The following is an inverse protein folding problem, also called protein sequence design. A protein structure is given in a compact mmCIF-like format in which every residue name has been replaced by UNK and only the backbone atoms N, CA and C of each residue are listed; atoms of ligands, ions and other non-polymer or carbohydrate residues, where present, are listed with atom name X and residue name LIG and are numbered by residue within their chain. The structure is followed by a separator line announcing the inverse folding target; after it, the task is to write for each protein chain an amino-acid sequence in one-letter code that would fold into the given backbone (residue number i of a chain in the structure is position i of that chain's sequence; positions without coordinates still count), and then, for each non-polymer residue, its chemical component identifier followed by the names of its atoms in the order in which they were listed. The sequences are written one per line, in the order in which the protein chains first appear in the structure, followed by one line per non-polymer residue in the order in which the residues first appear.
data_IF_682206647925
#
_entry.id   IF_682206647925
#
_cell.length_a   1.000
_cell.length_b   1.000
_cell.length_c   1.000
_cell.angle_alpha   90.00
_cell.angle_beta   90.00
_cell.angle_gamma   90.00
#
_symmetry.space_group_name_H-M   'P 1'
#
loop_
_entity.id
_entity.type
_entity.pdbx_description
1 polymer ?
#
# COMPACT_ATOMS: atom_id res chain seq x y z
N UNK A 1 -15.20 -2.09 -12.79
CA UNK A 1 -14.87 -3.16 -11.71
C UNK A 1 -15.91 -4.49 -11.75
N UNK A 2 -15.51 -5.67 -11.51
CA UNK A 2 -15.58 -7.04 -10.98
C UNK A 2 -16.13 -6.87 -10.04
N UNK A 3 -17.21 -7.69 -10.09
CA UNK A 3 -17.76 -8.32 -9.23
C UNK A 3 -17.87 -9.62 -9.20
N UNK A 4 -17.09 -10.61 -9.61
CA UNK A 4 -17.17 -12.29 -9.92
C UNK A 4 -16.79 -12.89 -10.51
N UNK A 5 -16.02 -14.06 -9.79
CA UNK A 5 -14.76 -14.55 -9.98
C UNK A 5 -15.34 -15.72 -10.79
N UNK A 6 -15.16 -16.39 -12.63
CA UNK A 6 -16.13 -17.25 -13.37
C UNK A 6 -14.73 -18.37 -13.02
N UNK A 7 -15.43 -19.37 -12.56
CA UNK A 7 -14.78 -21.15 -11.91
C UNK A 7 -15.54 -21.93 -13.10
N UNK A 8 -14.82 -22.75 -14.24
CA UNK A 8 -15.81 -24.49 -14.67
C UNK A 8 -14.57 -25.35 -14.29
N UNK A 9 -14.80 -26.25 -14.23
CA UNK A 9 -14.42 -27.63 -13.88
C UNK A 9 -13.15 -27.75 -12.78
N UNK A 10 -13.24 -26.59 -11.74
CA UNK A 10 -12.71 -26.34 -10.78
C UNK A 10 -11.62 -25.52 -11.04
N UNK A 11 -11.33 -24.42 -12.05
CA UNK A 11 -10.66 -23.88 -12.64
C UNK A 11 -10.81 -22.43 -13.10
N UNK A 12 -10.44 -21.31 -12.60
CA UNK A 12 -10.51 -19.68 -13.52
C UNK A 12 -10.96 -19.86 -14.74
N UNK A 13 -12.18 -19.43 -15.17
CA UNK A 13 -12.36 -19.22 -16.43
C UNK A 13 -12.44 -17.87 -17.06
N UNK A 14 -12.74 -16.78 -15.74
CA UNK A 14 -12.69 -15.75 -16.37
C UNK A 14 -13.43 -14.68 -15.37
N UNK A 15 -13.88 -13.75 -15.18
CA UNK A 15 -14.41 -12.39 -14.56
C UNK A 15 -15.57 -12.20 -15.51
N UNK A 16 -16.45 -11.68 -14.54
CA UNK A 16 -17.60 -11.01 -14.62
C UNK A 16 -17.90 -9.27 -14.04
N UNK A 17 -18.21 -8.46 -14.97
CA UNK A 17 -17.89 -6.95 -14.45
C UNK A 17 -19.08 -6.85 -13.99
N UNK A 18 -19.45 -5.57 -13.11
CA UNK A 18 -20.42 -4.69 -12.89
C UNK A 18 -21.77 -4.88 -13.68
N UNK A 19 -20.99 -4.26 -15.19
CA UNK A 19 -22.58 -4.45 -16.48
C UNK A 19 -22.69 -5.63 -16.69
N UNK A 20 -22.17 -6.60 -16.40
CA UNK A 20 -22.68 -8.26 -16.45
C UNK A 20 -22.05 -8.75 -17.86
N UNK A 21 -20.86 -7.59 -18.40
CA UNK A 21 -19.88 -8.49 -19.12
C UNK A 21 -19.08 -9.43 -18.44
N UNK A 22 -18.97 -10.65 -19.66
CA UNK A 22 -17.95 -11.90 -19.41
C UNK A 22 -16.83 -11.37 -19.99
N UNK A 23 -15.44 -11.73 -19.25
CA UNK A 23 -14.28 -11.69 -19.79
C UNK A 23 -13.64 -13.17 -19.54
N UNK A 24 -13.40 -13.46 -20.54
CA UNK A 24 -12.81 -15.44 -20.91
C UNK A 24 -11.30 -14.84 -20.23
N UNK A 25 -10.68 -15.60 -20.17
CA UNK A 25 -9.24 -15.88 -19.59
C UNK A 25 -8.85 -17.13 -18.75
N UNK A 26 -7.92 -17.38 -18.91
CA UNK A 26 -7.54 -18.62 -18.34
C UNK A 26 -6.62 -18.88 -17.32
N UNK A 27 -6.39 -17.75 -16.82
CA UNK A 27 -5.59 -16.77 -15.88
C UNK A 27 -6.04 -15.52 -15.00
N UNK A 28 -6.36 -15.01 -14.25
CA UNK A 28 -6.71 -14.03 -13.33
C UNK A 28 -6.10 -14.01 -12.49
N UNK A 29 -5.07 -12.70 -12.45
CA UNK A 29 -4.37 -11.81 -11.62
C UNK A 29 -4.80 -10.87 -10.86
N UNK A 30 -5.47 -11.09 -9.34
CA UNK A 30 -6.08 -10.27 -8.67
C UNK A 30 -4.89 -9.15 -7.83
N UNK A 31 -5.32 -7.64 -7.64
CA UNK A 31 -4.04 -6.74 -7.56
C UNK A 31 -4.73 -5.63 -7.22
N UNK A 32 -6.22 -5.88 -5.99
CA UNK A 32 -7.20 -5.31 -6.03
C UNK A 32 -7.13 -3.90 -4.82
N UNK A 33 -5.69 -4.51 -4.31
CA UNK A 33 -5.23 -3.02 -3.68
C UNK A 33 -6.02 -3.14 -2.16
N UNK A 34 -6.55 -1.85 -1.70
CA UNK A 34 -7.47 -1.87 -0.68
C UNK A 34 -8.74 -1.41 -0.97
N UNK A 35 -9.53 -1.77 -2.67
CA UNK A 35 -11.04 -1.76 -2.94
C UNK A 35 -11.81 -3.12 -2.02
N UNK A 36 -10.91 -4.16 -2.16
CA UNK A 36 -12.15 -4.99 -1.73
C UNK A 36 -12.65 -4.95 -0.52
N UNK A 37 -14.60 -5.04 -0.41
CA UNK A 37 -14.95 -4.04 0.34
C UNK A 37 -14.83 -3.26 1.31
N UNK A 38 -14.22 -1.99 0.63
CA UNK A 38 -13.51 -0.91 0.86
C UNK A 38 -14.24 0.40 2.11
N UNK A 39 -13.71 0.23 2.87
CA UNK A 39 -14.34 1.07 3.81
C UNK A 39 -14.34 2.13 4.61
N UNK A 40 -13.87 3.28 3.77
CA UNK A 40 -13.21 4.95 4.79
C UNK A 40 -13.68 5.34 6.66
N UNK A 41 -12.80 5.51 7.09
CA UNK A 41 -13.32 6.11 8.03
C UNK A 41 -12.77 7.02 8.61
N UNK A 42 -13.43 8.88 9.00
CA UNK A 42 -12.75 9.82 9.32
C UNK A 42 -14.14 9.97 10.48
N UNK A 43 -13.44 10.14 11.46
CA UNK A 43 -14.01 10.17 12.97
C UNK A 43 -15.00 9.25 12.55
N UNK A 44 -16.73 9.43 13.36
CA UNK A 44 -17.69 8.79 13.25
C UNK A 44 -17.95 8.24 11.69
N UNK A 45 -17.46 8.94 10.73
CA UNK A 45 -18.20 9.22 9.39
C UNK A 45 -17.49 7.98 8.87
N UNK A 46 -18.63 6.70 7.82
CA UNK A 46 -18.27 5.63 7.65
C UNK A 46 -18.18 6.16 5.89
N UNK A 47 -17.48 5.69 5.14
CA UNK A 47 -17.38 5.72 3.39
C UNK A 47 -17.06 5.03 2.93
N UNK A 48 -18.31 4.46 2.03
CA UNK A 48 -17.90 3.31 1.47
C UNK A 48 -16.42 3.77 0.14
N UNK A 49 -15.78 2.75 -0.15
CA UNK A 49 -14.81 3.02 -1.27
C UNK A 49 -13.41 2.71 -1.02
N UNK A 50 -12.79 2.51 -2.11
CA UNK A 50 -11.83 1.83 -2.13
C UNK A 50 -10.59 3.03 -2.28
N UNK A 51 -10.69 4.73 -2.63
CA UNK A 51 -10.02 5.62 -2.24
C UNK A 51 -11.23 6.57 -2.17
N UNK A 52 -10.75 7.78 -1.48
CA UNK A 52 -11.59 8.88 -1.86
C UNK A 52 -11.74 9.12 -3.35
N UNK A 53 -13.09 9.52 -3.65
CA UNK A 53 -13.83 9.26 -4.81
C UNK A 53 -13.89 8.05 -5.88
N UNK A 54 -13.05 7.10 -5.39
CA UNK A 54 -13.25 5.83 -5.97
C UNK A 54 -14.19 4.61 -5.36
N UNK A 55 -15.33 4.00 -6.13
CA UNK A 55 -16.57 2.92 -5.29
C UNK A 55 -15.27 1.90 -4.92
N UNK A 56 -15.55 1.32 -3.76
CA UNK A 56 -15.29 -0.25 -3.09
C UNK A 56 -15.75 -0.91 -4.49
N UNK A 57 -15.36 -2.50 -4.18
CA UNK A 57 -15.22 -3.70 -5.43
C UNK A 57 -15.68 -4.57 -4.29
N UNK A 58 -17.35 -4.82 -4.52
CA UNK A 58 -18.37 -5.30 -3.69
C UNK A 58 -18.38 -6.56 -4.54
N UNK A 59 -18.70 -8.28 -3.79
CA UNK A 59 -19.19 -8.93 -4.21
C UNK A 59 -18.29 -9.95 -4.42
N UNK A 60 -16.69 -9.62 -4.91
CA UNK A 60 -15.53 -9.83 -5.25
C UNK A 60 -15.41 -11.39 -4.95
N UNK A 61 -15.13 -10.36 -3.21
CA UNK A 61 -14.43 -11.48 -2.29
C UNK A 61 -15.06 -12.41 -1.72
N UNK A 62 -16.70 -12.06 -1.85
CA UNK A 62 -17.63 -13.43 -1.39
C UNK A 62 -17.83 -14.57 -2.52
N UNK A 63 -17.46 -14.17 -3.96
CA UNK A 63 -17.31 -14.97 -4.94
C UNK A 63 -15.93 -15.60 -5.13
N UNK A 64 -14.77 -15.03 -4.65
CA UNK A 64 -13.51 -16.16 -4.44
C UNK A 64 -13.41 -16.72 -3.29
N UNK A 65 -14.10 -16.31 -2.19
CA UNK A 65 -14.45 -17.52 -0.87
C UNK A 65 -15.26 -18.71 -1.03
N UNK A 66 -16.13 -18.30 -2.00
CA UNK A 66 -17.46 -19.62 -1.94
C UNK A 66 -16.30 -20.36 -2.46
N UNK A 67 -15.53 -20.63 -3.15
CA UNK A 67 -14.34 -21.98 -3.73
C UNK A 67 -13.43 -22.31 -2.33
N UNK A 68 -13.80 -22.01 -1.19
CA UNK A 68 -12.89 -22.26 0.16
C UNK A 68 -11.68 -21.77 -0.04
N UNK A 69 -11.88 -20.13 -0.39
CA UNK A 69 -10.47 -19.24 -0.03
C UNK A 69 -10.51 -18.75 1.00
N UNK A 70 -9.68 -18.51 2.13
CA UNK A 70 -10.16 -17.63 3.48
C UNK A 70 -9.45 -16.32 3.34
N UNK A 71 -10.27 -15.23 3.38
CA UNK A 71 -9.93 -14.25 4.05
C UNK A 71 -10.13 -13.33 5.23
N UNK A 72 -9.76 -12.13 5.22
CA UNK A 72 -9.90 -11.20 6.93
C UNK A 72 -9.59 -10.14 6.05
N UNK A 73 -9.77 -8.79 7.52
CA UNK A 73 -9.50 -7.68 7.09
C UNK A 73 -8.20 -7.13 7.99
N UNK A 74 -7.94 -6.14 7.21
CA UNK A 74 -6.91 -5.14 7.15
C UNK A 74 -7.17 -4.16 7.52
N UNK A 75 -6.27 -2.55 7.83
CA UNK A 75 -6.35 -1.49 8.06
C UNK A 75 -5.01 -1.05 7.38
N UNK A 76 -5.02 -0.05 6.83
CA UNK A 76 -4.56 1.18 6.61
C UNK A 76 -4.90 2.51 6.47
N UNK A 77 -4.01 3.86 6.47
CA UNK A 77 -4.17 5.06 6.57
C UNK A 77 -3.93 6.05 5.47
N UNK A 78 -4.55 7.14 4.77
CA UNK A 78 -3.71 7.95 4.65
C UNK A 78 -3.49 9.55 5.18
N UNK A 79 -2.78 10.78 4.85
CA UNK A 79 -2.66 11.62 5.40
C UNK A 79 -3.74 12.40 4.32
N UNK A 80 -3.66 14.08 4.98
CA UNK A 80 -4.87 15.13 4.43
C UNK A 80 -3.66 15.19 3.00
N UNK A 81 -4.48 15.77 1.62
CA UNK A 81 -4.04 16.49 0.88
C UNK A 81 -4.14 17.90 0.72
N UNK A 82 -2.98 19.03 0.72
CA UNK A 82 -2.90 20.10 1.11
C UNK A 82 -3.03 20.71 0.11
N UNK A 83 -3.82 21.90 -0.53
CA UNK A 83 -3.59 23.18 -1.39
C UNK A 83 -2.13 23.61 -1.24
N UNK A 84 -1.00 23.48 -1.72
CA UNK A 84 0.19 24.31 -2.03
C UNK A 84 0.06 25.83 -1.81
N UNK A 85 -0.93 26.45 -2.67
CA UNK A 85 -1.40 27.87 -2.45
C UNK A 85 -1.59 28.44 -1.10
N UNK A 86 -1.68 27.40 -0.58
CA UNK A 86 -2.60 27.55 1.03
C UNK A 86 -1.32 27.94 1.99
N UNK A 87 0.04 27.03 1.88
CA UNK A 87 1.22 26.54 2.18
C UNK A 87 2.17 28.03 2.24
N UNK A 88 2.95 28.18 3.43
CA UNK A 88 3.54 29.19 3.67
C UNK A 88 5.12 28.49 3.96
N UNK A 89 5.79 28.27 2.65
CA UNK A 89 6.89 27.33 2.21
C UNK A 89 8.19 27.94 3.29
N UNK A 90 8.22 29.29 3.24
CA UNK A 90 9.49 29.93 4.02
C UNK A 90 9.08 29.18 5.34
N UNK A 91 8.67 28.85 5.46
CA UNK A 91 8.39 28.33 7.35
C UNK A 91 9.14 27.03 7.36
N UNK A 92 9.06 26.16 6.31
CA UNK A 92 9.66 24.69 6.08
C UNK A 92 11.13 24.80 5.83
N UNK A 93 11.71 23.60 6.13
CA UNK A 93 13.13 23.27 5.58
C UNK A 93 13.56 22.35 3.89
N UNK A 94 13.58 23.34 3.42
CA UNK A 94 13.47 22.50 2.22
C UNK A 94 13.97 21.05 1.74
N UNK A 95 14.01 20.29 0.95
CA UNK A 95 15.19 18.93 0.99
C UNK A 95 14.68 18.47 -0.46
N UNK A 96 15.87 19.16 -1.06
CA UNK A 96 16.29 19.07 -2.39
C UNK A 96 16.54 17.41 -3.13
N UNK A 97 16.02 16.92 -4.22
CA UNK A 97 16.20 15.65 -4.94
C UNK A 97 17.83 15.60 -4.92
N UNK A 98 17.74 14.57 -5.36
CA UNK A 98 19.87 14.11 -5.57
C UNK A 98 20.22 14.88 -6.76
N UNK A 99 20.74 15.64 -7.19
CA UNK A 99 21.61 16.33 -8.50
C UNK A 99 22.38 15.26 -9.32
N UNK A 100 23.00 13.98 -8.75
CA UNK A 100 23.52 12.87 -9.52
C UNK A 100 23.11 11.90 -8.87
N UNK A 101 21.83 11.29 -9.44
CA UNK A 101 21.21 10.38 -9.17
C UNK A 101 21.23 9.42 -10.19
N UNK A 102 21.46 7.87 -9.46
CA UNK A 102 21.90 6.95 -10.42
C UNK A 102 20.71 6.35 -10.75
N UNK A 103 20.13 5.77 -11.96
CA UNK A 103 19.00 5.02 -12.54
C UNK A 103 19.29 3.25 -12.12
N UNK A 104 17.64 3.35 -11.67
CA UNK A 104 17.46 2.08 -11.22
C UNK A 104 17.60 0.57 -12.37
N UNK A 105 17.34 0.95 -13.83
CA UNK A 105 17.63 0.54 -14.69
C UNK A 105 18.82 0.20 -15.38
N UNK A 106 19.56 -0.42 -15.53
CA UNK A 106 20.55 -0.87 -16.76
C UNK A 106 20.50 -0.44 -17.70
N UNK A 107 19.38 -0.31 -18.64
CA UNK A 107 19.16 0.27 -20.34
C UNK A 107 19.31 1.87 -19.87
N UNK A 108 19.76 2.06 -20.87
CA UNK A 108 20.43 3.44 -20.74
C UNK A 108 19.40 4.09 -21.46
N UNK A 109 18.65 5.20 -21.04
CA UNK A 109 17.67 6.35 -21.48
C UNK A 109 18.01 7.70 -20.62
N UNK A 110 18.72 8.54 -21.68
CA UNK A 110 19.36 9.47 -20.83
C UNK A 110 18.19 11.13 -21.04
N UNK A 111 17.14 10.63 -20.20
CA UNK A 111 15.86 11.06 -19.69
C UNK A 111 16.02 11.68 -18.61
N UNK A 112 16.55 12.93 -18.33
CA UNK A 112 17.02 13.84 -16.96
C UNK A 112 14.93 14.15 -16.29
N UNK A 113 15.06 13.32 -15.63
CA UNK A 113 13.57 14.16 -14.89
C UNK A 113 13.75 15.48 -14.18
N UNK A 114 12.98 16.23 -14.12
CA UNK A 114 12.71 17.15 -13.16
C UNK A 114 12.70 16.91 -11.92
N UNK A 115 13.51 17.19 -10.89
CA UNK A 115 13.96 17.06 -9.40
C UNK A 115 12.83 17.76 -8.83
N UNK A 116 11.61 17.33 -7.96
CA UNK A 116 10.51 17.88 -7.52
C UNK A 116 11.21 17.99 -6.03
N UNK A 117 11.58 18.97 -4.92
CA UNK A 117 11.77 19.04 -3.49
C UNK A 117 10.63 18.70 -2.87
N UNK A 118 10.85 18.01 -1.89
CA UNK A 118 10.11 17.70 -0.98
C UNK A 118 10.51 19.31 0.40
N UNK A 119 9.03 18.66 1.61
CA UNK A 119 9.58 20.31 2.69
C UNK A 119 9.69 19.05 3.42
N UNK A 120 10.36 19.51 4.80
CA UNK A 120 10.73 19.38 6.02
C UNK A 120 9.84 20.13 7.32
N UNK A 121 8.60 19.74 7.98
CA UNK A 121 8.04 20.54 9.26
C UNK A 121 7.89 19.26 10.30
N UNK A 122 7.50 19.99 11.43
CA UNK A 122 6.93 19.17 12.56
C UNK A 122 5.66 19.57 13.35
N UNK A 123 5.52 18.44 14.00
CA UNK A 123 3.96 19.02 15.13
C UNK A 123 4.88 19.38 16.17
N UNK A 124 4.11 19.87 16.82
CA UNK A 124 4.47 21.04 18.18
C UNK A 124 3.26 20.17 19.17
N UNK A 125 3.46 20.85 20.42
CA UNK A 125 2.96 20.90 21.33
C UNK A 125 1.29 20.86 21.54
N UNK A 126 1.41 22.08 20.61
CA UNK A 126 -0.14 22.85 20.34
C UNK A 126 -0.81 21.70 19.11
N UNK A 127 -0.49 21.22 18.93
CA UNK A 127 -1.26 20.34 17.52
C UNK A 127 -1.37 18.55 18.28
N UNK A 128 -0.13 18.55 19.05
CA UNK A 128 -0.51 17.17 20.07
C UNK A 128 -1.72 17.31 21.16
N UNK A 129 -1.88 18.63 21.45
CA UNK A 129 -3.23 18.96 22.20
C UNK A 129 -4.48 18.79 21.59
N UNK A 130 -4.33 19.32 20.37
CA UNK A 130 -5.85 19.38 19.36
C UNK A 130 -6.23 17.97 18.82
N UNK A 131 -4.87 17.27 18.46
CA UNK A 131 -4.90 15.76 18.25
C UNK A 131 -5.69 15.22 19.32
N UNK A 132 -5.04 15.38 20.79
CA UNK A 132 -5.30 14.52 21.72
C UNK A 132 -6.80 14.89 22.05
N UNK A 133 -7.42 15.92 22.00
CA UNK A 133 -9.12 16.59 22.23
C UNK A 133 -9.99 15.26 21.53
N UNK A 134 -9.30 14.98 20.05
CA UNK A 134 -10.01 14.31 19.33
C UNK A 134 -9.76 12.35 19.32
N UNK A 135 -9.28 12.08 20.02
CA UNK A 135 -8.93 10.82 20.28
C UNK A 135 -10.55 9.99 20.71
N UNK A 136 -10.93 10.53 21.69
CA UNK A 136 -12.53 9.34 21.94
C UNK A 136 -13.52 9.54 20.60
N UNK A 137 -13.43 10.65 19.54
CA UNK A 137 -13.72 10.06 18.21
C UNK A 137 -13.15 9.36 17.60
N UNK A 138 -11.81 9.12 17.65
CA UNK A 138 -11.15 8.34 16.60
C UNK A 138 -11.86 6.81 16.63
N UNK A 139 -12.17 6.48 15.34
CA UNK A 139 -12.04 4.85 15.02
C UNK A 139 -11.48 3.67 15.53
N UNK A 140 -9.92 4.26 15.98
CA UNK A 140 -9.32 3.41 16.16
C UNK A 140 -9.34 3.16 17.47
N UNK A 141 -10.01 4.29 18.55
CA UNK A 141 -9.90 4.20 19.60
C UNK A 141 -11.56 4.15 20.69
N UNK A 142 -12.06 4.26 19.40
CA UNK A 142 -13.73 4.36 19.72
C UNK A 142 -14.41 2.61 19.87
N UNK A 143 -13.75 1.61 18.99
CA UNK A 143 -14.28 0.56 18.62
C UNK A 143 -14.68 0.30 17.23
N UNK A 144 -14.97 1.45 16.79
CA UNK A 144 -15.46 1.17 15.23
C UNK A 144 -14.44 0.41 14.07
N UNK A 145 -13.37 0.59 13.93
CA UNK A 145 -11.96 -0.11 13.30
C UNK A 145 -11.56 -1.18 14.68
N UNK A 146 -11.77 -2.70 13.96
CA UNK A 146 -11.65 -3.40 14.88
C UNK A 146 -10.03 -4.84 13.98
N UNK A 147 -9.99 -4.46 12.54
CA UNK A 147 -8.41 -4.79 11.95
C UNK A 147 -7.80 -4.32 12.06
N UNK A 148 -6.46 -5.07 12.37
CA UNK A 148 -5.02 -4.80 12.20
C UNK A 148 -4.69 -3.89 11.42
N UNK A 149 -3.83 -2.54 11.64
CA UNK A 149 -2.97 -1.50 10.84
C UNK A 149 -1.38 -2.12 11.41
N UNK A 150 -0.93 -1.16 9.79
CA UNK A 150 0.58 -1.20 9.89
C UNK A 150 1.60 -0.99 11.57
N UNK A 151 2.32 -1.82 11.13
CA UNK A 151 3.11 -1.47 12.47
C UNK A 151 4.00 -0.35 12.50
N UNK A 152 4.77 -0.25 11.29
CA UNK A 152 5.55 0.86 10.74
C UNK A 152 5.30 1.90 10.18
N UNK A 153 3.67 2.16 9.98
CA UNK A 153 3.19 3.38 9.44
C UNK A 153 2.17 3.82 10.52
N UNK A 154 2.26 3.81 11.47
CA UNK A 154 1.37 4.56 12.14
C UNK A 154 0.68 5.87 11.85
N UNK A 155 -0.53 6.01 11.85
CA UNK A 155 -1.35 7.14 11.98
C UNK A 155 -0.49 8.11 13.43
N UNK A 156 -0.62 9.66 12.84
CA UNK A 156 -0.36 9.87 14.18
C UNK A 156 -0.78 9.81 15.55
N UNK A 157 -2.22 9.64 15.59
CA UNK A 157 -3.13 9.73 16.67
C UNK A 157 -2.11 8.16 17.60
N UNK A 158 -1.50 7.09 16.58
CA UNK A 158 -1.06 5.97 17.33
C UNK A 158 0.41 6.67 17.90
N UNK A 159 1.05 7.69 16.88
CA UNK A 159 2.35 7.57 17.67
C UNK A 159 1.86 8.79 18.95
N UNK A 160 1.03 9.56 19.05
CA UNK A 160 0.79 10.18 20.49
C UNK A 160 0.98 9.72 21.35
N UNK A 161 -0.24 8.28 21.48
CA UNK A 161 -0.17 6.91 22.35
C UNK A 161 0.83 6.13 22.74
N UNK A 162 1.36 6.05 21.50
CA UNK A 162 2.61 5.06 22.19
C UNK A 162 3.87 5.90 22.33
N UNK A 163 4.07 6.96 21.79
CA UNK A 163 5.24 7.66 22.16
C UNK A 163 4.67 9.32 22.80
N UNK A 164 3.68 9.26 24.10
CA UNK A 164 3.23 10.52 24.93
C UNK A 164 4.27 11.48 24.96
N UNK A 165 5.88 11.07 25.32
CA UNK A 165 6.85 12.02 25.97
C UNK A 165 7.20 12.85 24.61
N UNK A 166 7.36 12.31 23.42
CA UNK A 166 7.78 12.54 22.21
C UNK A 166 6.90 14.44 21.97
N UNK A 167 7.69 15.81 21.87
CA UNK A 167 7.02 16.95 21.57
C UNK A 167 6.40 17.33 20.34
N UNK A 168 7.60 16.77 19.64
CA UNK A 168 7.11 16.44 18.18
C UNK A 168 7.21 15.30 17.34
N UNK A 169 6.89 15.28 15.80
CA UNK A 169 7.10 14.28 14.75
C UNK A 169 7.12 15.08 13.76
N UNK A 170 8.25 14.18 13.11
CA UNK A 170 8.74 14.85 11.44
C UNK A 170 7.67 14.83 10.72
N UNK A 171 7.45 15.80 9.27
CA UNK A 171 6.45 15.22 8.67
C UNK A 171 6.97 16.15 7.14
N UNK A 172 7.22 15.35 6.36
CA UNK A 172 7.19 15.91 4.71
C UNK A 172 6.03 16.42 3.78
N UNK A 173 6.20 17.70 3.41
CA UNK A 173 5.28 17.36 2.35
C UNK A 173 5.73 17.12 1.13
N UNK A 174 4.87 16.67 0.39
CA UNK A 174 5.47 16.19 -0.83
C UNK A 174 4.63 16.35 -1.72
N UNK A 175 5.10 16.67 -3.33
CA UNK A 175 3.84 17.26 -4.47
C UNK A 175 4.28 16.11 -5.13
N UNK A 176 2.56 15.55 -5.30
CA UNK A 176 1.99 14.68 -5.73
C UNK A 176 2.22 14.64 -7.25
N UNK A 177 2.78 15.34 -7.75
CA UNK A 177 3.35 15.62 -9.40
C UNK A 177 3.34 16.70 -9.62
N UNK A 178 4.25 16.89 -11.20
CA UNK A 178 4.55 18.18 -11.37
C UNK A 178 4.21 19.27 -11.93
N UNK A 179 2.37 18.96 -12.27
CA UNK A 179 1.60 19.68 -12.69
C UNK A 179 0.47 19.97 -11.67
N UNK A 180 0.10 19.86 -10.12
CA UNK A 180 -0.50 19.75 -9.77
C UNK A 180 -0.04 20.87 -8.66
N UNK A 181 -1.41 21.24 -7.73
CA UNK A 181 -1.28 22.31 -6.54
C UNK A 181 -1.29 20.84 -5.62
N UNK A 182 -2.07 19.96 -5.57
CA UNK A 182 -1.81 19.04 -4.65
C UNK A 182 -0.34 18.40 -3.50
N UNK A 183 -0.43 18.50 -2.48
CA UNK A 183 0.69 17.84 -1.63
C UNK A 183 -0.05 16.94 -0.61
N UNK A 184 1.16 15.94 -0.68
CA UNK A 184 0.91 14.84 0.02
C UNK A 184 1.75 14.99 1.35
N UNK A 185 0.99 15.18 2.56
CA UNK A 185 1.42 15.78 4.24
C UNK A 185 1.98 14.00 4.65
N UNK A 186 3.30 13.49 4.34
CA UNK A 186 3.55 12.32 4.50
C UNK A 186 3.90 12.46 6.12
N UNK A 187 3.94 11.45 6.72
CA UNK A 187 3.99 11.55 8.44
C UNK A 187 2.57 11.57 9.55
N UNK A 188 1.57 12.07 8.83
CA UNK A 188 0.23 12.52 9.13
C UNK A 188 -0.76 12.22 9.28
N UNK A 189 -0.73 10.66 8.51
CA UNK A 189 -1.87 9.87 8.36
C UNK A 189 -3.19 9.70 9.78
N UNK A 190 -4.45 10.38 9.38
CA UNK A 190 -5.34 10.16 10.48
C UNK A 190 -6.19 9.89 9.80
N UNK A 191 -7.23 9.53 11.24
CA UNK A 191 -8.93 8.81 10.79
C UNK A 191 -9.29 9.81 11.34
N UNK A 192 -9.14 10.96 12.28
CA UNK A 192 -9.83 11.72 13.62
C UNK A 192 -10.62 12.55 12.43
N UNK A 193 -11.68 12.89 13.17
CA UNK A 193 -12.30 13.98 12.58
C UNK A 193 -11.74 15.01 11.81
N UNK A 194 -12.11 15.38 10.95
CA UNK A 194 -12.02 16.25 9.32
C UNK A 194 -11.72 17.64 10.49
N UNK A 195 -12.75 17.78 11.35
CA UNK A 195 -12.13 19.46 11.72
C UNK A 195 -10.75 19.29 12.68
N UNK A 196 -10.85 18.27 13.63
CA UNK A 196 -9.59 17.96 14.58
C UNK A 196 -8.20 18.45 13.63
N UNK A 197 -8.37 17.39 12.55
CA UNK A 197 -7.23 17.23 11.44
C UNK A 197 -6.78 18.80 11.24
N UNK A 198 -7.89 19.57 10.66
CA UNK A 198 -7.28 20.87 10.25
C UNK A 198 -7.17 21.92 11.15
N UNK A 199 -7.75 21.92 12.51
CA UNK A 199 -7.72 22.51 13.65
C UNK A 199 -6.14 22.52 13.98
N UNK A 200 -5.89 20.64 14.73
CA UNK A 200 -4.29 20.27 14.23
C UNK A 200 -3.51 21.03 13.48
N UNK A 201 -3.74 21.02 12.70
CA UNK A 201 -2.50 21.20 11.19
C UNK A 201 -2.27 22.75 11.10
N UNK A 202 -3.56 23.71 11.32
CA UNK A 202 -3.49 25.11 11.71
C UNK A 202 -2.37 25.51 12.83
N UNK A 203 -2.05 24.63 13.54
CA UNK A 203 -1.11 24.91 14.83
C UNK A 203 0.64 24.77 14.09
N UNK A 204 0.23 24.34 13.26
CA UNK A 204 2.06 24.28 12.60
C UNK A 204 1.97 25.63 11.72
N UNK A 205 3.30 25.88 11.67
CA UNK A 205 2.93 27.64 10.77
C UNK A 205 2.93 28.05 9.77
N UNK A 206 3.83 26.80 8.96
CA UNK A 206 3.76 26.94 7.39
C UNK A 206 2.37 26.78 7.22
N UNK A 207 1.37 26.11 7.96
CA UNK A 207 -0.26 25.56 7.89
C UNK A 207 -1.22 26.52 8.42
N UNK A 208 -0.89 27.89 8.96
CA UNK A 208 -1.75 29.10 9.39
C UNK A 208 -3.41 28.97 8.34
N UNK A 209 -2.92 29.24 7.38
CA UNK A 209 -3.80 29.04 6.24
C UNK A 209 -4.52 28.19 5.47
N UNK A 210 -4.35 27.25 5.67
CA UNK A 210 -4.34 25.38 5.58
C UNK A 210 -5.90 25.22 4.39
N UNK A 211 -5.80 25.36 3.52
CA UNK A 211 -6.78 24.88 2.45
C UNK A 211 -6.64 22.79 2.13
N UNK A 212 -7.40 22.00 2.08
CA UNK A 212 -7.31 20.82 1.52
C UNK A 212 -8.13 20.28 0.92
N UNK A 213 -7.41 19.45 0.06
CA UNK A 213 -7.78 18.86 -1.32
C UNK A 213 -8.70 17.70 -0.88
N UNK A 214 -8.05 16.84 0.19
CA UNK A 214 -8.76 15.48 1.00
C UNK A 214 -8.14 15.14 2.22
N UNK A 215 -9.46 14.73 2.66
CA UNK A 215 -9.00 14.65 4.43
C UNK A 215 -8.38 13.55 4.24
N UNK A 216 -7.63 13.55 5.67
CA UNK A 216 -6.78 11.74 6.02
C UNK A 216 -8.07 10.90 6.39
N UNK A 217 -8.07 9.66 6.22
CA UNK A 217 -8.69 8.99 6.68
C UNK A 217 -7.83 7.37 6.97
N UNK A 218 -8.82 6.63 7.50
CA UNK A 218 -8.21 5.34 8.12
C UNK A 218 -9.23 4.30 6.79
N UNK A 219 -8.01 3.38 6.16
CA UNK A 219 -9.44 2.62 5.19
C UNK A 219 -9.11 0.87 6.04
N UNK A 220 -10.47 0.01 6.04
CA UNK A 220 -10.46 -1.23 6.02
C UNK A 220 -11.01 -1.45 4.91
N UNK A 221 -10.36 -2.71 4.87
CA UNK A 221 -10.10 -3.96 3.21
C UNK A 221 -9.85 -4.79 3.34
N UNK A 222 -10.51 -6.34 2.64
CA UNK A 222 -10.03 -7.37 2.78
C UNK A 222 -9.09 -7.86 2.16
N UNK A 223 -8.66 -8.91 2.68
CA UNK A 223 -6.87 -9.45 2.24
C UNK A 223 -7.47 -11.23 1.95
N UNK A 224 -6.50 -11.83 1.57
CA UNK A 224 -6.59 -13.26 1.60
C UNK A 224 -5.39 -13.57 2.36
N UNK A 225 -5.82 -14.64 3.22
CA UNK A 225 -4.51 -15.21 3.55
C UNK A 225 -3.52 -16.00 2.66
N UNK A 226 -2.13 -15.23 2.84
CA UNK A 226 -1.47 -15.80 1.74
C UNK A 226 -0.93 -17.30 2.04
N UNK A 227 -0.86 -18.37 2.74
CA UNK A 227 -0.21 -19.49 3.23
C UNK A 227 -1.05 -19.92 2.16
N UNK A 228 -2.38 -19.71 1.06
CA UNK A 228 -3.10 -20.59 0.55
C UNK A 228 -2.73 -20.34 -1.39
N UNK A 229 -1.47 -19.83 -1.23
CA UNK A 229 -0.54 -19.29 -2.50
C UNK A 229 0.51 -20.44 -2.07
N UNK A 230 0.99 -20.73 -3.74
CA UNK A 230 2.00 -21.12 -4.24
C UNK A 230 2.94 -20.16 -4.02
N UNK A 231 4.65 -20.56 -4.30
CA UNK A 231 5.76 -19.49 -4.17
C UNK A 231 5.24 -18.74 -5.93
N UNK A 232 4.74 -19.61 -6.60
CA UNK A 232 4.30 -18.51 -8.19
C UNK A 232 3.59 -17.62 -7.32
N UNK A 233 2.85 -17.39 -6.45
CA UNK A 233 1.68 -16.29 -5.94
C UNK A 233 0.35 -16.96 -7.02
N UNK A 234 0.40 -18.60 -7.48
CA UNK A 234 -1.15 -18.86 -7.26
C UNK A 234 -1.81 -19.65 -6.51
N UNK A 235 -2.94 -19.68 -6.35
CA UNK A 235 -4.04 -20.08 -5.53
C UNK A 235 -3.51 -21.69 -5.33
N UNK A 236 -3.67 -22.39 -4.16
CA UNK A 236 -3.41 -23.72 -4.44
C UNK A 236 -4.71 -24.55 -4.06
N UNK A 237 -5.95 -23.24 -4.05
CA UNK A 237 -6.98 -24.04 -4.12
C UNK A 237 -8.31 -24.17 -5.29
N UNK A 238 -7.70 -22.37 -6.42
CA UNK A 238 -7.92 -22.10 -7.22
C UNK A 238 -7.09 -22.29 -8.48
N UNK A 239 -6.88 -23.30 -9.84
CA UNK A 239 -5.71 -22.46 -10.59
C UNK A 239 -5.89 -21.91 -11.41
N UNK A 240 -5.23 -21.32 -11.70
CA UNK A 240 -5.69 -20.06 -12.70
C UNK A 240 -5.70 -18.84 -12.01
N UNK A 241 -5.58 -18.82 -10.71
CA UNK A 241 -6.03 -17.09 -9.23
C UNK A 241 -4.45 -17.35 -9.35
N UNK A 242 -4.41 -15.97 -9.52
CA UNK A 242 -2.64 -15.01 -8.41
C UNK A 242 -3.19 -13.99 -7.90
N UNK A 243 -2.59 -14.21 -6.60
CA UNK A 243 -2.77 -12.61 -5.80
C UNK A 243 -1.37 -11.78 -5.57
N UNK A 244 -1.73 -10.73 -5.64
CA UNK A 244 -0.10 -9.56 -5.62
C UNK A 244 -0.66 -8.69 -5.00
N UNK A 245 0.33 -8.15 -4.09
CA UNK A 245 0.00 -6.80 -3.06
C UNK A 245 -0.95 -6.66 -2.09
N UNK A 246 -1.58 -5.63 -1.98
CA UNK A 246 -1.97 -5.55 -0.60
C UNK A 246 -3.32 -6.84 -0.20
N UNK A 247 -3.54 -7.51 -1.33
CA UNK A 247 -4.70 -8.34 -1.20
C UNK A 247 -3.93 -9.77 -0.32
N UNK A 248 -2.68 -9.52 -0.40
CA UNK A 248 -2.16 -10.86 0.18
C UNK A 248 -1.87 -10.69 2.03
N UNK A 249 -2.29 -9.54 2.24
CA UNK A 249 -1.67 -8.64 3.53
C UNK A 249 -0.13 -7.96 3.57
N UNK A 250 0.19 -7.52 2.72
CA UNK A 250 1.25 -6.44 2.32
C UNK A 250 0.92 -5.03 2.17
N UNK A 251 1.85 -4.27 2.93
CA UNK A 251 2.02 -2.70 2.85
C UNK A 251 2.96 -2.55 1.80
N UNK A 252 2.67 -1.65 1.00
CA UNK A 252 3.83 -0.81 0.27
C UNK A 252 3.72 -1.32 -1.09
N UNK A 253 4.56 0.01 -1.76
CA UNK A 253 4.86 -0.13 -3.13
C UNK A 253 5.69 -1.36 -3.32
N UNK A 254 6.92 -1.09 -3.31
CA UNK A 254 7.97 -2.74 -3.91
C UNK A 254 7.31 -3.62 -3.33
N UNK A 255 6.59 -4.04 -2.08
CA UNK A 255 5.98 -5.27 -2.13
C UNK A 255 4.64 -5.41 -2.97
N UNK A 256 4.03 -4.76 -3.59
CA UNK A 256 3.29 -4.77 -4.50
C UNK A 256 3.58 -4.90 -5.72
N UNK A 257 5.13 -4.55 -6.13
CA UNK A 257 5.34 -4.40 -7.16
C UNK A 257 6.73 -5.78 -7.67
N UNK A 258 7.06 -6.21 -6.43
CA UNK A 258 7.64 -7.32 -6.03
C UNK A 258 6.91 -8.58 -6.87
N UNK A 259 5.47 -8.50 -5.71
CA UNK A 259 4.68 -9.85 -6.33
C UNK A 259 3.99 -9.49 -7.73
N UNK A 260 3.72 -8.42 -7.60
CA UNK A 260 3.06 -8.02 -9.13
C UNK A 260 3.75 -8.87 -10.39
N UNK A 261 5.13 -8.46 -10.67
CA UNK A 261 6.11 -9.11 -11.23
C UNK A 261 5.91 -10.72 -11.39
N UNK A 262 6.19 -11.06 -10.17
CA UNK A 262 6.35 -12.38 -10.13
C UNK A 262 4.90 -13.33 -10.55
N UNK A 263 3.65 -13.01 -10.38
CA UNK A 263 2.49 -13.02 -11.34
C UNK A 263 2.45 -13.08 -12.14
N UNK A 264 2.77 -12.02 -12.50
CA UNK A 264 2.70 -12.17 -14.26
C UNK A 264 3.46 -13.07 -14.80
N UNK A 265 4.82 -13.00 -14.48
CA UNK A 265 5.44 -13.99 -15.47
C UNK A 265 4.69 -15.45 -15.12
N UNK A 266 4.82 -16.18 -14.14
CA UNK A 266 4.02 -17.23 -13.68
C UNK A 266 2.71 -17.24 -14.56
N UNK A 267 1.60 -16.19 -14.37
CA UNK A 267 0.58 -16.35 -15.18
C UNK A 267 0.73 -16.37 -16.59
N UNK A 268 1.77 -15.93 -17.49
CA UNK A 268 2.18 -15.96 -18.15
C UNK A 268 3.10 -17.45 -19.17
N UNK A 269 3.85 -18.04 -18.33
CA UNK A 269 4.11 -19.26 -17.97
C UNK A 269 3.12 -20.20 -18.03
N UNK A 270 2.51 -19.68 -16.91
CA UNK A 270 1.19 -20.92 -17.13
C UNK A 270 0.61 -20.73 -18.92
N UNK A 271 0.14 -20.21 -18.97
CA UNK A 271 -0.76 -19.91 -20.50
C UNK A 271 -0.05 -20.74 -21.10
N UNK A 272 1.35 -20.20 -21.32
CA UNK A 272 2.51 -20.64 -22.93
C UNK A 272 3.11 -22.70 -22.10
N UNK A 273 2.33 -22.82 -21.16
CA UNK A 273 2.63 -24.17 -20.53
C UNK A 273 4.01 -24.21 -20.48
N UNK A 274 4.86 -23.19 -19.91
CA UNK A 274 5.99 -22.98 -19.06
C UNK A 274 6.05 -23.31 -18.10
N UNK A 275 7.72 -23.92 -17.32
CA UNK A 275 8.22 -24.31 -16.15
C UNK A 275 7.79 -23.02 -15.03
N UNK A 276 7.21 -23.21 -13.56
CA UNK A 276 6.89 -22.33 -12.90
C UNK A 276 8.31 -21.20 -12.48
N UNK A 277 7.67 -19.77 -12.34
CA UNK A 277 9.57 -19.31 -11.90
C UNK A 277 8.82 -18.95 -10.53
N UNK A 278 10.09 -19.49 -9.80
CA UNK A 278 10.03 -19.20 -8.10
C UNK A 278 11.38 -18.64 -7.79
N UNK A 279 11.29 -17.39 -7.24
CA UNK A 279 13.12 -16.62 -6.65
C UNK A 279 13.04 -17.21 -5.17
N UNK A 280 14.20 -17.72 -4.91
CA UNK A 280 14.53 -18.46 -3.69
C UNK A 280 15.37 -17.10 -2.82
N UNK A 281 14.83 -17.26 -1.31
CA UNK A 281 15.43 -16.45 -0.08
C UNK A 281 16.82 -15.49 -0.42
N UNK A 282 17.81 -16.38 -0.59
CA UNK A 282 19.27 -16.73 -1.06
C UNK A 282 19.78 -15.63 -2.73
N UNK A 283 18.66 -15.34 -3.35
CA UNK A 283 18.42 -14.83 -4.92
C UNK A 283 18.08 -13.75 -4.54
N UNK A 284 17.10 -13.24 -3.98
CA UNK A 284 16.69 -11.83 -3.89
C UNK A 284 15.24 -11.64 -2.70
N UNK A 285 15.50 -10.08 -2.26
CA UNK A 285 14.50 -9.57 -1.36
C UNK A 285 13.26 -9.98 -1.99
N UNK A 286 12.88 -10.25 -3.44
CA UNK A 286 11.46 -10.60 -3.46
C UNK A 286 11.14 -12.43 -3.42
N UNK A 287 11.83 -13.00 -3.40
CA UNK A 287 12.30 -14.34 -2.70
C UNK A 287 12.34 -14.40 -1.07
N UNK A 288 12.36 -13.59 -0.57
CA UNK A 288 12.21 -13.58 0.89
C UNK A 288 10.87 -13.15 1.40
N UNK A 289 10.36 -11.82 0.80
CA UNK A 289 8.84 -11.35 1.00
C UNK A 289 8.33 -12.76 0.12
N UNK A 290 7.76 -12.99 -0.70
CA UNK A 290 7.32 -14.73 -1.26
C UNK A 290 7.60 -15.20 -0.50
N UNK A 291 8.62 -16.07 0.44
CA UNK A 291 8.42 -17.30 1.06
C UNK A 291 7.94 -16.95 2.39
N UNK A 292 8.11 -15.45 3.09
CA UNK A 292 7.50 -15.28 4.42
C UNK A 292 5.85 -15.55 4.22
N UNK A 293 5.27 -15.24 3.15
CA UNK A 293 4.31 -14.52 3.21
C UNK A 293 3.74 -16.46 2.85
N UNK A 294 3.91 -17.01 1.66
CA UNK A 294 3.62 -18.31 1.52
C UNK A 294 3.38 -19.73 2.60
N UNK A 295 4.73 -18.88 3.43
CA UNK A 295 5.40 -19.96 5.01
C UNK A 295 4.82 -19.43 5.97
N UNK A 296 4.41 -18.67 6.64
CA UNK A 296 4.27 -18.24 8.00
C UNK A 296 3.30 -17.17 7.92
N UNK A 297 2.74 -16.55 6.50
CA UNK A 297 1.25 -15.80 6.44
C UNK A 297 1.96 -14.44 7.23
N UNK A 298 0.52 -14.23 7.80
CA UNK A 298 0.62 -12.51 8.02
C UNK A 298 -0.21 -12.54 9.19
N UNK A 299 0.35 -11.62 10.72
CA UNK A 299 -0.76 -11.68 11.62
C UNK A 299 -0.48 -9.95 11.84
N UNK A 300 0.27 -8.81 10.29
CA UNK A 300 0.09 -7.41 10.23
C UNK A 300 0.49 -7.01 9.15
N UNK A 301 0.10 -5.80 8.34
CA UNK A 301 0.54 -5.95 7.11
C UNK A 301 1.95 -5.96 6.92
N UNK A 302 2.30 -6.81 6.42
CA UNK A 302 3.68 -7.20 6.52
C UNK A 302 4.35 -5.99 5.24
N UNK A 303 5.85 -6.02 5.80
CA UNK A 303 6.52 -5.01 5.40
C UNK A 303 7.92 -5.83 4.75
N UNK A 304 8.74 -5.16 3.70
CA UNK A 304 9.86 -5.96 4.03
C UNK A 304 10.68 -4.82 4.19
N UNK A 305 11.60 -5.99 5.43
CA UNK A 305 12.85 -5.18 5.86
C UNK A 305 14.31 -5.99 5.34
N UNK A 306 15.17 -5.95 5.54
CA UNK A 306 16.81 -6.10 5.00
C UNK A 306 16.85 -7.11 6.19
N UNK A 307 16.51 -6.90 7.86
CA UNK A 307 16.67 -7.82 8.61
C UNK A 307 15.73 -9.11 8.87
N UNK A 308 14.49 -9.03 7.14
CA UNK A 308 14.22 -10.59 7.32
C UNK A 308 14.64 -11.55 6.46
N UNK A 309 15.75 -11.04 5.78
CA UNK A 309 16.26 -11.61 4.83
C UNK A 309 18.10 -12.50 5.44
N UNK A 310 18.44 -13.90 5.57
CA UNK A 310 19.76 -14.51 6.14
C UNK A 310 21.04 -14.18 5.47
N UNK A 311 20.57 -13.90 4.00
CA UNK A 311 21.53 -13.73 2.86
C UNK A 311 21.93 -12.13 2.84
N UNK A 312 21.87 -11.46 3.49
CA UNK A 312 21.52 -9.82 3.68
C UNK A 312 22.49 -9.06 2.88
N UNK A 313 23.90 -9.79 2.92
CA UNK A 313 25.25 -9.52 2.74
C UNK A 313 25.55 -9.95 0.62
N UNK A 314 24.87 -10.93 0.29
CA UNK A 314 24.69 -11.83 -0.59
C UNK A 314 23.44 -10.60 -1.86
N UNK A 315 22.64 -9.94 -0.85
CA UNK A 315 21.36 -9.52 -1.59
C UNK A 315 20.90 -8.14 -1.81
N UNK A 316 22.52 -7.64 -2.35
CA UNK A 316 22.71 -5.88 -2.41
C UNK A 316 22.50 -5.78 -3.74
N UNK A 317 22.18 -4.13 -3.87
CA UNK A 317 21.73 -3.16 -5.21
C UNK A 317 22.66 -3.41 -6.05
N UNK A 318 24.31 -3.58 -5.60
CA UNK A 318 25.39 -3.22 -6.17
C UNK A 318 25.79 -4.32 -7.11
N UNK A 319 24.97 -5.71 -7.09
CA UNK A 319 25.19 -6.52 -7.25
C UNK A 319 24.55 -7.70 -8.61
N UNK A 320 22.95 -7.20 -8.26
CA UNK A 320 21.77 -7.52 -8.52
C UNK A 320 21.71 -8.00 -10.01
N UNK A 321 22.43 -7.23 -10.96
CA UNK A 321 22.42 -7.58 -12.12
C UNK A 321 23.22 -9.23 -12.61
N UNK A 322 24.19 -8.84 -11.79
CA UNK A 322 25.32 -10.58 -11.88
C UNK A 322 24.57 -11.62 -11.22
N UNK A 323 23.26 -11.19 -10.45
CA UNK A 323 22.43 -12.25 -9.80
C UNK A 323 21.45 -12.74 -10.64
N UNK A 324 20.57 -11.64 -11.01
CA UNK A 324 19.76 -12.04 -11.81
C UNK A 324 19.11 -11.69 -13.35
N UNK A 325 20.17 -11.26 -14.09
CA UNK A 325 20.24 -11.05 -15.53
C UNK A 325 20.25 -12.48 -16.23
N UNK A 326 21.22 -13.19 -16.17
CA UNK A 326 21.27 -14.41 -16.47
C UNK A 326 19.82 -15.33 -16.49
N UNK A 327 19.69 -15.37 -15.62
CA UNK A 327 18.03 -15.89 -14.79
C UNK A 327 17.07 -15.49 -15.41
N UNK A 328 16.82 -13.95 -15.81
CA UNK A 328 15.96 -13.61 -16.29
C UNK A 328 16.17 -13.43 -17.75
N UNK A 329 16.48 -13.88 -18.02
CA UNK A 329 17.05 -13.79 -19.99
C UNK A 329 16.33 -15.40 -20.28
N UNK A 330 16.52 -16.41 -19.43
CA UNK A 330 15.93 -17.67 -19.31
C UNK A 330 14.72 -18.08 -19.52
N UNK A 331 13.92 -17.07 -18.90
CA UNK A 331 12.64 -17.30 -18.59
C UNK A 331 11.82 -16.43 -19.72
#
# INVERSE_FOLDING_TARGET
QVKELLVEHGEVAGVKTYFDVVIRARCVILTAGTFLNGLMHIGHTQLPGGRVAEPASYHLTESIARHGINYGRMKTGTPVRIDGRSVHFEEMEIQEGEHDYHKFSFMGRDRQLKQLPCWTCFTNPEVHEVLRSGLPDSPLYNGQIQSIGPRYCPSIETKLVTFPERGQHQLFLEPEGESTQEYYLNGFSSSLPLHIQIEALKKIPAFRDLAIYRPGYAIEYDYFDPTQLYHTLESKILPGLFMAGQVNGTTGYEEAGGQGIVAGINAALKCSGGEPFVMHRDESYIGVLIDDLVTKGVDEPYRMFTSRAEYRILLRQDDADARLTERSYQI
#
